data_IF_254311048475
#
_entry.id   IF_254311048475
#
_cell.length_a   1.000
_cell.length_b   1.000
_cell.length_c   1.000
_cell.angle_alpha   90.00
_cell.angle_beta   90.00
_cell.angle_gamma   90.00
#
_symmetry.space_group_name_H-M   'P 1'
#
loop_
_entity.id
_entity.type
_entity.pdbx_description
1 polymer ?
#
# COMPACT_ATOMS: atom_id res chain seq x y z
N UNK A 1 19.89 -10.16 3.72
CA UNK A 1 19.56 -8.73 3.64
C UNK A 1 19.49 -7.39 4.67
N UNK A 2 19.92 -6.71 4.95
CA UNK A 2 20.07 -5.66 5.96
C UNK A 2 18.68 -4.59 5.71
N UNK A 3 17.64 -5.33 6.66
CA UNK A 3 16.61 -4.55 6.39
C UNK A 3 16.39 -2.84 6.92
N UNK A 4 15.95 -2.05 6.29
CA UNK A 4 15.95 -0.89 6.62
C UNK A 4 15.36 -0.73 7.78
N UNK A 5 15.91 0.28 9.25
CA UNK A 5 15.01 -0.12 10.64
C UNK A 5 13.66 0.82 10.35
N UNK A 6 12.61 1.10 10.75
CA UNK A 6 11.97 1.74 10.69
C UNK A 6 11.82 3.00 11.61
N UNK A 7 11.70 4.12 11.12
CA UNK A 7 12.05 5.59 11.78
C UNK A 7 10.68 6.29 12.03
N UNK A 8 10.68 7.00 13.04
CA UNK A 8 9.86 7.92 13.42
C UNK A 8 9.97 9.03 11.95
N UNK A 9 8.77 9.82 11.49
CA UNK A 9 8.53 11.05 11.21
C UNK A 9 9.10 10.55 9.68
N UNK A 10 8.71 9.47 9.32
CA UNK A 10 9.57 9.06 8.09
C UNK A 10 8.16 8.47 6.67
N UNK A 11 8.75 8.97 6.05
CA UNK A 11 7.73 7.61 4.97
C UNK A 11 8.29 6.43 4.44
N UNK A 12 7.27 5.41 4.00
CA UNK A 12 7.94 4.03 4.10
C UNK A 12 7.15 3.58 2.46
N UNK A 13 7.88 3.04 1.95
CA UNK A 13 7.15 2.09 1.07
C UNK A 13 7.15 0.19 1.44
N UNK A 14 5.99 0.04 1.96
CA UNK A 14 5.71 -1.37 2.47
C UNK A 14 4.98 -2.27 1.75
N UNK A 15 5.51 -3.08 1.21
CA UNK A 15 5.08 -4.70 0.33
C UNK A 15 5.10 -5.80 0.94
N UNK A 16 4.60 -6.47 0.10
CA UNK A 16 4.74 -8.11 0.68
C UNK A 16 4.04 -8.63 -0.85
N UNK A 17 4.66 -9.87 -0.81
CA UNK A 17 3.09 -11.14 -2.20
C UNK A 17 3.47 -12.08 -1.50
N UNK A 18 1.82 -13.05 -2.16
CA UNK A 18 1.68 -14.07 -1.77
C UNK A 18 2.88 -15.31 -2.04
N UNK A 19 2.89 -16.32 -0.99
CA UNK A 19 4.13 -17.23 -1.01
C UNK A 19 3.86 -17.83 -2.68
N UNK A 20 4.70 -18.42 -3.39
CA UNK A 20 4.95 -19.35 -4.34
C UNK A 20 3.82 -18.79 -5.53
N UNK A 21 4.02 -16.76 -5.40
CA UNK A 21 3.24 -15.98 -6.31
C UNK A 21 1.57 -15.98 -6.47
N UNK A 22 1.32 -17.30 -5.28
CA UNK A 22 -0.25 -17.21 -5.14
C UNK A 22 -1.21 -15.62 -4.68
N UNK A 23 -2.42 -15.59 -5.26
CA UNK A 23 -3.36 -14.61 -4.74
C UNK A 23 -3.52 -14.42 -3.46
N UNK A 24 -3.08 -13.60 -3.35
CA UNK A 24 -3.35 -12.92 -1.90
C UNK A 24 -4.65 -12.54 -1.41
N UNK A 25 -5.32 -12.33 -2.40
CA UNK A 25 -7.28 -11.85 -2.23
C UNK A 25 -8.03 -12.71 -3.14
N UNK A 26 -8.66 -13.29 -2.79
CA UNK A 26 -9.21 -14.40 -4.05
C UNK A 26 -10.41 -14.16 -4.39
N UNK A 27 -11.22 -13.35 -3.29
CA UNK A 27 -12.82 -12.41 -3.54
C UNK A 27 -12.84 -11.14 -2.65
N UNK A 28 -13.82 -10.74 -3.29
CA UNK A 28 -14.33 -9.19 -2.76
C UNK A 28 -13.57 -8.64 -1.07
N UNK A 29 -14.47 -9.92 -0.54
CA UNK A 29 -14.56 -9.91 0.96
C UNK A 29 -13.47 -9.98 1.57
N UNK A 30 -11.88 -10.91 1.20
CA UNK A 30 -10.97 -10.93 1.40
C UNK A 30 -10.00 -9.31 0.95
N UNK A 31 -10.36 -8.50 0.47
CA UNK A 31 -9.86 -7.43 0.51
C UNK A 31 -10.59 -6.71 1.33
N UNK A 32 -11.39 -6.55 1.55
CA UNK A 32 -12.48 -5.92 3.15
C UNK A 32 -11.87 -6.01 4.46
N UNK A 33 -12.17 -7.79 4.56
CA UNK A 33 -11.30 -7.90 5.86
C UNK A 33 -9.84 -7.91 5.76
N UNK A 34 -8.85 -7.64 4.62
CA UNK A 34 -7.57 -6.99 5.05
C UNK A 34 -7.16 -5.73 5.12
N UNK A 35 -7.88 -4.72 5.09
CA UNK A 35 -8.44 -3.79 5.11
C UNK A 35 -8.83 -3.04 6.24
N UNK A 36 -9.71 -4.02 7.02
CA UNK A 36 -10.36 -3.77 8.22
C UNK A 36 -9.03 -3.89 9.23
N UNK A 37 -8.40 -4.69 9.18
CA UNK A 37 -7.21 -5.28 9.92
C UNK A 37 -5.83 -4.06 9.50
N UNK A 38 -5.66 -2.88 8.80
CA UNK A 38 -5.02 -2.53 8.77
C UNK A 38 -5.58 -0.95 9.41
N UNK A 39 -6.90 -0.57 8.99
CA UNK A 39 -7.44 -0.04 10.07
C UNK A 39 -7.82 -0.27 12.16
N UNK A 40 -7.32 -1.78 12.11
CA UNK A 40 -7.12 -1.75 13.25
C UNK A 40 -6.05 -2.00 13.41
N UNK A 41 -4.46 -2.26 13.30
CA UNK A 41 -4.09 -2.21 13.48
C UNK A 41 -2.70 -1.43 13.56
N UNK A 42 -3.07 -0.55 12.29
CA UNK A 42 -1.74 0.65 11.59
C UNK A 42 -2.43 2.22 11.94
N UNK A 43 -3.56 2.66 11.82
CA UNK A 43 -3.80 4.09 12.11
C UNK A 43 -3.52 4.41 13.29
N UNK A 44 -3.22 4.16 14.24
CA UNK A 44 -2.36 4.83 15.34
C UNK A 44 -1.40 5.28 15.41
N UNK A 45 -0.45 4.01 14.45
CA UNK A 45 1.16 4.27 14.34
C UNK A 45 1.36 5.18 12.86
N UNK A 46 0.14 5.32 12.18
CA UNK A 46 0.73 5.82 11.06
C UNK A 46 -0.58 6.57 10.21
N UNK A 47 -0.34 7.27 9.03
CA UNK A 47 -1.06 7.70 8.33
C UNK A 47 -0.35 6.78 6.81
N UNK A 48 -1.88 6.76 5.98
CA UNK A 48 -1.76 5.60 5.33
C UNK A 48 -2.48 6.20 3.81
N UNK A 49 -1.64 5.26 2.46
CA UNK A 49 -1.72 5.18 1.18
C UNK A 49 -1.96 3.65 0.94
N UNK A 50 -3.24 3.36 0.52
CA UNK A 50 -3.39 1.36 0.27
C UNK A 50 -3.85 1.83 -0.85
N UNK A 51 -3.23 0.04 -1.41
CA UNK A 51 -3.28 -0.13 -2.66
C UNK A 51 -3.50 -2.03 -3.08
N UNK A 52 -3.93 -2.62 -4.00
CA UNK A 52 -3.87 -4.50 -3.97
C UNK A 52 -2.67 -4.96 -3.02
N UNK A 53 -1.79 -4.24 -2.48
CA UNK A 53 -1.02 -4.91 -1.26
C UNK A 53 0.29 -3.75 -1.01
N UNK A 54 0.76 -2.80 -1.99
CA UNK A 54 1.35 -1.96 -1.47
C UNK A 54 1.02 -0.85 -0.75
N UNK A 55 1.52 -0.38 0.26
CA UNK A 55 1.27 0.82 1.92
C UNK A 55 2.07 1.63 1.40
N UNK A 56 1.72 3.23 1.14
CA UNK A 56 2.77 3.96 1.75
C UNK A 56 2.24 4.57 3.18
N UNK A 57 3.24 4.54 3.93
CA UNK A 57 3.07 4.93 5.14
C UNK A 57 3.67 5.93 5.96
N UNK A 58 3.10 7.22 6.48
CA UNK A 58 3.86 7.63 7.69
C UNK A 58 4.53 7.21 9.26
N UNK A 59 5.15 7.42 9.36
CA UNK A 59 5.13 7.11 10.76
C UNK A 59 5.10 8.07 11.27
N UNK A 60 4.28 8.35 12.65
CA UNK A 60 4.00 9.73 13.46
C UNK A 60 5.45 9.74 14.78
N UNK A 61 5.56 10.47 15.23
CA UNK A 61 6.79 11.00 16.22
C UNK A 61 7.19 9.99 17.06
N UNK A 62 6.16 9.27 17.84
CA UNK A 62 5.95 8.13 18.67
C UNK A 62 6.51 6.68 18.32
N UNK A 63 6.42 6.46 16.87
CA UNK A 63 6.78 5.55 16.14
C UNK A 63 8.06 4.89 16.57
N UNK A 64 7.93 3.74 17.29
CA UNK A 64 9.28 2.66 17.29
C UNK A 64 9.06 1.84 16.49
N UNK A 65 10.39 0.94 15.55
CA UNK A 65 10.41 0.20 15.07
C UNK A 65 9.37 -1.48 15.20
N UNK A 66 10.04 -1.76 16.83
CA UNK A 66 9.40 -2.86 17.78
C UNK A 66 7.89 -3.23 17.39
N UNK A 67 7.60 -1.38 17.54
CA UNK A 67 5.92 -1.72 17.80
C UNK A 67 5.02 -1.90 16.39
N UNK A 68 6.06 -1.52 15.47
CA UNK A 68 5.13 -1.39 13.92
C UNK A 68 5.29 -2.17 13.39
N UNK A 69 6.68 -2.84 13.42
CA UNK A 69 6.65 -4.54 12.98
C UNK A 69 5.96 -5.18 13.72
N UNK A 70 6.04 -5.25 14.80
CA UNK A 70 4.38 -5.96 15.60
C UNK A 70 3.13 -5.81 15.36
N UNK A 71 2.83 -4.59 14.59
CA UNK A 71 1.39 -4.19 14.28
C UNK A 71 1.40 -4.78 12.78
N UNK A 72 2.34 -4.76 12.06
CA UNK A 72 2.20 -5.39 10.72
C UNK A 72 2.06 -6.98 10.75
N UNK A 73 3.05 -7.56 11.82
CA UNK A 73 3.26 -8.95 11.92
C UNK A 73 1.89 -9.05 12.48
N UNK A 74 1.25 -8.99 13.48
CA UNK A 74 -0.23 -8.80 13.67
C UNK A 74 -1.42 -9.23 12.94
N UNK A 75 -0.99 -7.98 11.80
CA UNK A 75 -2.17 -7.83 10.66
C UNK A 75 -1.71 -9.25 9.69
N UNK A 76 -0.83 -9.32 9.40
CA UNK A 76 -0.41 -10.90 8.63
C UNK A 76 -0.96 -11.97 8.93
N UNK A 77 -0.57 -11.82 10.16
CA UNK A 77 -0.69 -13.22 11.24
C UNK A 77 -2.63 -13.62 10.76
N UNK A 78 -3.16 -12.65 11.70
CA UNK A 78 -4.47 -12.83 11.60
C UNK A 78 -5.25 -12.75 9.90
N UNK A 79 -4.54 -11.68 8.96
CA UNK A 79 -4.73 -12.60 7.87
C UNK A 79 -4.55 -14.00 7.12
N UNK A 80 -3.25 -14.13 7.11
CA UNK A 80 -3.00 -15.50 6.72
C UNK A 80 -3.91 -16.81 7.39
N UNK A 81 -4.34 -16.49 8.93
CA UNK A 81 -5.05 -17.63 9.46
C UNK A 81 -6.57 -17.23 8.91
N UNK A 82 -7.26 -16.79 8.81
CA UNK A 82 -8.30 -16.24 8.23
C UNK A 82 -8.08 -17.05 6.88
N UNK A 83 -7.37 -16.42 5.58
CA UNK A 83 -7.42 -17.18 4.47
C UNK A 83 -7.06 -18.90 4.35
N UNK A 84 -5.87 -19.28 5.29
CA UNK A 84 -5.71 -20.93 5.02
C UNK A 84 -7.12 -21.32 6.13
N UNK A 85 -7.93 -20.80 6.74
CA UNK A 85 -9.01 -21.24 7.17
C UNK A 85 -10.08 -21.40 6.22
N UNK A 86 -10.52 -19.89 5.81
CA UNK A 86 -11.68 -20.34 4.34
C UNK A 86 -11.18 -20.74 3.60
N UNK A 87 -10.04 -21.47 3.10
CA UNK A 87 -9.81 -22.09 1.77
C UNK A 87 -9.28 -23.41 1.99
N UNK A 88 -8.95 -23.90 3.28
CA UNK A 88 -8.50 -24.95 3.63
C UNK A 88 -7.02 -25.25 2.89
N UNK A 89 -6.31 -24.39 3.37
CA UNK A 89 -5.13 -24.03 2.77
C UNK A 89 -4.11 -24.22 4.27
N UNK A 90 -2.66 -24.52 3.95
CA UNK A 90 -1.39 -24.68 5.43
C UNK A 90 -0.23 -24.31 4.45
N UNK A 91 0.46 -23.58 5.87
CA UNK A 91 1.97 -23.27 5.64
C UNK A 91 1.80 -21.21 5.66
N UNK A 92 2.73 -21.46 4.94
CA UNK A 92 2.80 -19.60 4.70
C UNK A 92 1.99 -18.97 3.59
N UNK A 93 1.23 -17.96 3.74
CA UNK A 93 0.48 -17.12 2.70
C UNK A 93 1.32 -16.17 2.42
N UNK A 94 1.89 -15.23 3.44
CA UNK A 94 3.04 -14.08 2.34
C UNK A 94 4.70 -14.34 2.32
N UNK A 95 4.99 -14.17 1.75
CA UNK A 95 6.68 -14.64 1.41
C UNK A 95 7.61 -13.79 2.44
N UNK A 96 8.05 -14.69 3.30
CA UNK A 96 8.73 -14.44 4.33
C UNK A 96 8.59 -13.11 4.98
N UNK A 97 9.53 -12.06 5.79
CA UNK A 97 9.24 -10.79 6.26
C UNK A 97 8.76 -9.73 5.10
N UNK A 98 7.65 -8.98 5.22
CA UNK A 98 7.26 -7.53 4.68
C UNK A 98 8.76 -6.75 4.26
N UNK A 99 8.96 -6.06 2.99
CA UNK A 99 9.72 -5.65 2.23
C UNK A 99 9.28 -3.80 2.85
N UNK A 100 10.00 -3.16 3.01
CA UNK A 100 9.95 -1.40 3.50
C UNK A 100 11.47 -1.19 2.69
N UNK A 101 11.25 -0.01 2.23
CA UNK A 101 12.30 1.45 1.45
C UNK A 101 11.61 2.05 2.15
N UNK A 102 12.68 3.16 2.48
CA UNK A 102 12.11 4.36 3.08
C UNK A 102 12.31 5.40 1.85
N UNK A 103 11.11 6.32 1.95
CA UNK A 103 11.13 7.39 0.82
C UNK A 103 12.08 8.34 1.65
N UNK A 104 12.91 8.83 0.60
CA UNK A 104 14.35 9.73 1.04
C UNK A 104 13.53 11.34 1.14
N UNK A 105 12.63 11.25 -0.57
CA UNK A 105 12.62 12.60 -0.81
C UNK A 105 10.92 12.77 -1.67
N UNK A 106 10.64 14.09 -1.84
CA UNK A 106 9.11 14.23 -2.35
C UNK A 106 8.98 13.76 -3.80
N UNK A 107 10.15 14.21 -4.40
CA UNK A 107 9.95 13.64 -6.07
C UNK A 107 9.52 11.82 -5.97
N UNK A 108 10.85 10.83 -4.86
CA UNK A 108 10.33 10.23 -5.04
C UNK A 108 8.86 9.46 -4.35
N UNK A 109 8.64 10.11 -3.43
CA UNK A 109 7.06 9.94 -2.60
C UNK A 109 5.92 10.42 -4.04
N UNK A 110 5.56 11.07 -4.98
CA UNK A 110 4.56 11.56 -5.79
C UNK A 110 5.11 10.16 -6.92
N UNK A 111 6.85 9.89 -7.04
CA UNK A 111 6.64 8.68 -7.89
C UNK A 111 6.05 7.33 -7.53
N UNK A 112 5.91 7.17 -6.20
CA UNK A 112 5.20 5.64 -5.37
C UNK A 112 4.30 5.68 -5.50
N UNK A 113 3.03 7.00 -5.17
CA UNK A 113 2.01 7.48 -4.98
C UNK A 113 1.58 7.10 -6.64
N UNK A 114 1.77 7.58 -7.61
CA UNK A 114 2.02 7.26 -9.47
C UNK A 114 2.05 5.32 -9.31
N UNK A 115 2.91 4.96 -8.98
CA UNK A 115 3.04 3.70 -9.49
C UNK A 115 2.41 2.74 -8.70
N UNK A 116 2.20 3.06 -7.10
CA UNK A 116 0.86 2.38 -6.44
C UNK A 116 -0.19 2.26 -7.10
N UNK A 117 -0.88 3.68 -7.45
CA UNK A 117 -2.34 3.71 -8.21
C UNK A 117 -2.10 3.13 -9.43
N UNK A 118 -1.16 3.19 -10.33
CA UNK A 118 -1.35 2.10 -11.73
C UNK A 118 -0.78 1.17 -12.13
N UNK A 119 -0.61 0.57 -10.34
CA UNK A 119 0.63 -1.17 -10.59
C UNK A 119 -0.89 -1.81 -10.78
N UNK A 120 -2.45 -2.33 -10.38
CA UNK A 120 -3.36 -2.71 -11.07
C UNK A 120 -3.63 -2.79 -12.53
N UNK A 121 -3.20 -1.67 -13.68
CA UNK A 121 -2.87 -1.95 -14.49
C UNK A 121 -1.77 -2.65 -15.00
N UNK A 122 -0.71 -2.64 -14.68
CA UNK A 122 0.30 -2.85 -14.72
C UNK A 122 0.87 -4.38 -15.17
N UNK A 123 -0.26 -4.92 -13.72
CA UNK A 123 -0.11 -6.90 -13.29
C UNK A 123 -1.11 -6.75 -14.26
N UNK A 124 -1.98 -6.61 -15.12
CA UNK A 124 -3.37 -6.87 -15.50
C UNK A 124 -4.64 -7.30 -14.74
N UNK A 125 -4.44 -6.95 -13.60
CA UNK A 125 -6.22 -6.69 -12.60
C UNK A 125 -6.88 -6.07 -13.27
N UNK A 126 -6.90 -4.97 -14.17
CA UNK A 126 -8.45 -3.72 -14.81
C UNK A 126 -7.06 -3.66 -15.89
N UNK A 127 -7.95 -3.13 -16.75
CA UNK A 127 -7.78 -2.35 -18.08
C UNK A 127 -7.62 -0.98 -17.57
N UNK A 128 -7.84 0.50 -16.75
CA UNK A 128 -7.97 1.08 -16.45
C UNK A 128 -7.71 1.24 -14.60
N UNK A 129 -7.01 1.88 -14.17
CA UNK A 129 -6.74 1.82 -12.60
C UNK A 129 -7.55 2.58 -12.11
N UNK A 130 -8.06 3.78 -13.05
CA UNK A 130 -9.01 4.62 -12.36
C UNK A 130 -10.40 3.83 -12.04
N UNK A 131 -10.62 2.24 -12.45
CA UNK A 131 -11.66 1.95 -12.08
C UNK A 131 -11.44 0.82 -11.13
N UNK A 132 -10.21 0.44 -10.63
CA UNK A 132 -10.03 -0.23 -9.07
C UNK A 132 -10.23 -0.08 -7.79
N UNK A 133 -11.56 -0.78 -7.38
CA UNK A 133 -12.39 -0.50 -5.89
C UNK A 133 -11.07 -0.58 -5.20
N UNK A 134 -10.37 -1.32 -5.03
CA UNK A 134 -9.23 -1.24 -3.95
C UNK A 134 -8.07 0.05 -4.17
N UNK A 135 -7.95 0.74 -4.45
CA UNK A 135 -6.85 1.70 -4.43
C UNK A 135 -7.74 2.83 -3.68
N UNK A 136 -6.87 3.83 -3.45
CA UNK A 136 -6.91 4.95 -2.65
C UNK A 136 -6.96 5.83 -4.06
N UNK A 137 -6.99 5.84 -5.07
CA UNK A 137 -6.95 6.99 -6.25
C UNK A 137 -8.39 7.49 -6.16
N UNK A 138 -9.19 6.87 -5.99
CA UNK A 138 -10.76 7.25 -6.11
C UNK A 138 -10.86 8.10 -4.56
N UNK A 139 -10.19 7.94 -3.07
CA UNK A 139 -10.23 8.42 -2.24
C UNK A 139 -9.60 9.86 -2.38
N UNK A 140 -8.91 9.88 -3.82
CA UNK A 140 -8.03 11.21 -3.75
C UNK A 140 -9.06 12.10 -4.93
N UNK A 141 -9.77 11.35 -5.79
CA UNK A 141 -10.29 12.26 -6.71
C UNK A 141 -12.04 12.18 -5.91
N UNK A 142 -12.14 11.36 -4.93
CA UNK A 142 -13.71 11.85 -4.18
C UNK A 142 -14.07 12.81 -4.26
N UNK A 143 -15.35 13.94 -3.73
CA UNK A 143 -15.73 14.56 -2.82
C UNK A 143 -16.21 13.34 -1.37
N UNK A 144 -16.19 12.29 -1.37
CA UNK A 144 -16.47 11.74 0.00
C UNK A 144 -15.30 11.69 0.92
N UNK A 145 -15.65 11.95 2.16
CA UNK A 145 -14.89 11.87 3.37
C UNK A 145 -13.91 11.02 3.39
N UNK A 146 -12.86 10.69 3.82
CA UNK A 146 -11.65 9.50 3.88
C UNK A 146 -10.83 9.75 4.97
N UNK A 147 -10.27 8.71 5.26
CA UNK A 147 -9.57 8.40 6.55
C UNK A 147 -8.11 8.93 6.23
N UNK A 148 -7.65 9.04 4.59
CA UNK A 148 -5.97 9.36 4.50
C UNK A 148 -6.11 10.93 3.97
N UNK A 149 -5.05 11.32 4.23
CA UNK A 149 -4.39 12.80 4.35
C UNK A 149 -4.46 13.03 2.46
N UNK A 150 -5.98 13.31 2.27
CA UNK A 150 -6.10 14.02 0.70
C UNK A 150 -5.64 15.17 0.57
N UNK A 151 -5.54 16.56 1.31
CA UNK A 151 -4.97 17.52 0.99
C UNK A 151 -3.77 17.53 0.77
N UNK A 152 -2.97 16.80 1.61
CA UNK A 152 -1.42 16.25 1.50
C UNK A 152 -1.01 15.73 0.23
N UNK A 153 -1.68 14.90 0.06
CA UNK A 153 -1.42 13.72 -1.34
C UNK A 153 -1.36 14.90 -2.27
N UNK A 154 -2.77 15.97 -2.21
CA UNK A 154 -3.04 16.37 -3.48
C UNK A 154 -2.06 17.79 -3.64
N UNK A 155 -1.79 18.31 -2.39
CA UNK A 155 -0.68 19.54 -2.51
C UNK A 155 0.52 18.86 -3.05
N UNK A 156 1.12 17.88 -2.67
CA UNK A 156 2.23 16.84 -3.58
C UNK A 156 2.41 17.25 -5.20
N UNK A 157 1.31 17.46 -5.88
CA UNK A 157 1.13 17.28 -7.37
C UNK A 157 0.25 18.49 -7.67
N UNK A 158 0.54 19.68 -6.81
CA UNK A 158 -0.20 21.17 -6.56
C UNK A 158 -1.63 21.49 -6.81
N UNK A 159 -2.05 20.59 -7.55
CA UNK A 159 -3.90 20.68 -7.01
C UNK A 159 -4.17 18.98 -7.92
N UNK A 160 -5.42 18.74 -7.46
CA UNK A 160 -5.90 17.92 -8.11
C UNK A 160 -6.01 17.45 -9.45
N UNK A 161 -6.21 18.70 -10.32
CA UNK A 161 -5.84 18.25 -11.93
C UNK A 161 -4.42 17.77 -12.25
N UNK A 162 -4.03 18.51 -11.98
CA UNK A 162 -2.42 17.77 -11.99
C UNK A 162 -2.19 16.38 -11.90
N UNK A 163 -2.89 16.35 -10.35
CA UNK A 163 -2.62 14.77 -10.08
C UNK A 163 -3.27 14.11 -10.96
N UNK A 164 -4.29 14.21 -11.36
CA UNK A 164 -4.75 13.46 -12.24
C UNK A 164 -4.66 13.25 -13.77
N UNK A 165 -3.91 15.01 -14.36
CA UNK A 165 -2.98 14.88 -15.40
C UNK A 165 -1.30 14.08 -15.42
N UNK A 166 -0.83 13.69 -14.18
CA UNK A 166 0.52 12.96 -14.07
C UNK A 166 0.31 11.60 -13.78
N UNK A 167 -1.08 11.17 -13.55
CA UNK A 167 -1.11 9.76 -13.12
C UNK A 167 -1.36 9.24 -14.46
N UNK A 168 -2.00 10.49 -15.43
CA UNK A 168 -1.68 9.76 -16.68
C UNK A 168 -1.07 9.45 -17.48
N UNK A 169 -0.34 10.77 -17.71
CA UNK A 169 0.21 10.97 -18.66
C UNK A 169 2.12 10.03 -18.39
N UNK A 170 2.48 9.89 -16.91
CA UNK A 170 3.07 9.41 -16.83
C UNK A 170 3.38 7.75 -16.46
N UNK A 171 2.26 6.64 -17.05
CA UNK A 171 1.96 5.70 -16.91
C UNK A 171 3.05 4.32 -17.61
N UNK A 172 4.25 4.57 -18.23
CA UNK A 172 5.47 3.86 -18.85
C UNK A 172 6.63 4.42 -18.33
N UNK A 173 6.90 5.55 -17.95
CA UNK A 173 8.25 5.88 -17.76
C UNK A 173 9.00 5.48 -16.15
N UNK A 174 8.14 5.57 -15.13
CA UNK A 174 8.45 6.10 -13.74
C UNK A 174 8.90 4.24 -13.12
N UNK A 175 8.32 2.71 -14.29
CA UNK A 175 7.95 1.42 -13.87
C UNK A 175 9.42 0.89 -13.51
N UNK A 176 10.26 1.16 -14.53
CA UNK A 176 11.49 -0.21 -14.78
C UNK A 176 12.50 -0.21 -13.34
N UNK A 177 12.45 1.14 -12.80
CA UNK A 177 13.23 1.70 -11.70
C UNK A 177 12.44 1.05 -10.25
N UNK A 178 11.30 0.81 -9.98
CA UNK A 178 10.43 0.19 -9.22
C UNK A 178 9.43 -0.79 -9.18
N UNK A 179 9.72 -1.77 -10.19
CA UNK A 179 9.46 -2.80 -10.08
C UNK A 179 10.35 -3.44 -9.36
N UNK A 180 9.56 -3.88 -8.08
CA UNK A 180 10.08 -4.59 -6.77
C UNK A 180 9.55 -5.47 -6.30
N UNK A 181 9.26 -6.44 -7.37
CA UNK A 181 8.57 -7.69 -7.41
C UNK A 181 9.47 -8.91 -8.30
#
# INVERSE_FOLDING_TARGET
>A
MKYEPITPDAYFHIYNCGNNKENLFIEEDNYIYFLSLIKKHLLNSMDLIKNHFHLIVKTKPDTSDNNLSRSFSNLFNAYAKAINKRYHRSGSLFKDQFSRIKIEDETYLQSIIIYVHTNPTHHGFTTDFRTYKYSSYHSMTSKKPTELDREFVLSLFDDRKNFEFVHQSKNTSILEKYILE
#
